data_IF_600645920568
#
_entry.id   IF_600645920568
#
_cell.length_a   1.000
_cell.length_b   1.000
_cell.length_c   1.000
_cell.angle_alpha   90.00
_cell.angle_beta   90.00
_cell.angle_gamma   90.00
#
_symmetry.space_group_name_H-M   'P 1'
#
loop_
_entity.id
_entity.type
_entity.pdbx_description
1 polymer ?
#
# COMPACT_ATOMS: atom_id res chain seq x y z
N UNK A 1 -1.06 -23.42 21.02
CA UNK A 1 -1.62 -22.11 20.89
C UNK A 1 -0.57 -21.90 19.64
N UNK A 2 0.68 -21.81 19.77
CA UNK A 2 1.24 -20.76 18.82
C UNK A 2 2.16 -21.53 17.65
N UNK A 3 1.65 -22.56 17.53
CA UNK A 3 1.83 -23.67 16.17
C UNK A 3 0.62 -23.47 15.03
N UNK A 4 -0.53 -23.23 15.70
CA UNK A 4 -2.05 -23.16 14.73
C UNK A 4 -1.77 -21.69 14.05
N UNK A 5 -1.68 -20.28 14.52
CA UNK A 5 -1.48 -19.04 14.19
C UNK A 5 0.01 -19.23 13.16
N UNK A 6 0.80 -19.88 13.57
CA UNK A 6 2.20 -19.62 12.84
C UNK A 6 1.89 -20.91 11.11
N UNK A 7 1.09 -21.98 11.54
CA UNK A 7 0.60 -22.96 9.76
C UNK A 7 -0.44 -22.18 9.66
N UNK A 8 -1.70 -21.25 10.16
CA UNK A 8 -2.72 -20.55 9.25
C UNK A 8 -1.71 -19.58 8.54
N UNK A 9 -1.07 -18.91 9.11
CA UNK A 9 0.23 -18.23 8.35
C UNK A 9 0.85 -18.05 7.22
N UNK A 10 1.62 -19.27 7.56
CA UNK A 10 2.07 -19.95 6.06
C UNK A 10 1.29 -20.03 5.09
N UNK A 11 0.14 -20.98 5.49
CA UNK A 11 -0.70 -21.25 4.45
C UNK A 11 -1.49 -20.08 3.25
N UNK A 12 -1.78 -19.07 4.19
CA UNK A 12 -2.41 -17.82 3.43
C UNK A 12 -1.15 -17.33 2.52
N UNK A 13 0.29 -17.06 3.04
CA UNK A 13 1.58 -16.87 2.20
C UNK A 13 1.46 -17.79 1.32
N UNK A 14 1.16 -18.58 1.22
CA UNK A 14 1.57 -19.93 0.20
C UNK A 14 0.54 -19.28 -0.98
N UNK A 15 -0.84 -19.05 -0.76
CA UNK A 15 -1.70 -18.63 -1.41
C UNK A 15 -1.29 -17.77 -2.24
N UNK A 16 -0.78 -16.50 -1.44
CA UNK A 16 -0.56 -15.38 -1.94
C UNK A 16 0.51 -15.48 -2.90
N UNK A 17 1.52 -16.48 -2.40
CA UNK A 17 2.58 -16.38 -3.48
C UNK A 17 2.48 -17.42 -4.98
N UNK A 18 1.33 -17.90 -4.41
CA UNK A 18 0.31 -18.89 -5.90
C UNK A 18 -0.12 -18.11 -6.42
N UNK A 19 -1.15 -16.58 -6.25
CA UNK A 19 -1.70 -15.79 -6.69
C UNK A 19 -1.02 -14.87 -7.40
N UNK A 20 0.20 -14.59 -6.77
CA UNK A 20 0.91 -13.61 -7.54
C UNK A 20 1.46 -13.95 -8.59
N UNK A 21 2.00 -15.29 -8.71
CA UNK A 21 2.49 -16.16 -9.89
C UNK A 21 1.83 -16.05 -11.04
N UNK A 22 0.11 -16.33 -10.62
CA UNK A 22 -0.76 -16.52 -11.77
C UNK A 22 -0.78 -14.67 -12.51
N UNK A 23 -1.01 -13.81 -11.35
CA UNK A 23 -0.65 -12.28 -11.94
C UNK A 23 0.33 -12.10 -12.85
N UNK A 24 1.52 -12.65 -12.42
CA UNK A 24 2.60 -12.37 -13.08
C UNK A 24 2.19 -13.05 -14.64
N UNK A 25 2.17 -14.18 -14.68
CA UNK A 25 2.21 -14.66 -15.85
C UNK A 25 0.71 -14.66 -16.49
N UNK A 26 -0.10 -13.75 -16.23
CA UNK A 26 -0.96 -12.71 -16.42
C UNK A 26 -0.51 -11.56 -17.23
N UNK A 27 0.03 -10.93 -16.83
CA UNK A 27 0.46 -10.17 -17.25
C UNK A 27 2.02 -9.94 -18.72
N UNK A 28 2.64 -11.22 -18.18
CA UNK A 28 3.45 -11.66 -19.44
C UNK A 28 2.85 -11.80 -20.70
N UNK A 29 1.64 -12.25 -20.43
CA UNK A 29 0.43 -12.97 -21.37
C UNK A 29 0.11 -11.64 -22.18
N UNK A 30 -0.38 -10.23 -21.60
CA UNK A 30 -0.63 -9.30 -22.06
C UNK A 30 0.30 -8.42 -22.82
N UNK A 31 1.75 -8.82 -22.28
CA UNK A 31 2.60 -8.42 -23.01
C UNK A 31 3.42 -8.90 -24.63
N UNK A 32 2.65 -10.13 -24.77
CA UNK A 32 2.57 -10.53 -25.92
C UNK A 32 1.51 -10.76 -26.79
N UNK A 33 0.69 -10.08 -26.26
CA UNK A 33 -0.74 -9.90 -27.05
C UNK A 33 -0.42 -8.90 -28.40
N UNK A 34 -0.74 -9.77 -29.80
CA UNK A 34 -1.00 -8.96 -30.70
C UNK A 34 -1.63 -7.89 -31.01
N UNK A 35 -1.18 -6.93 -31.45
CA UNK A 35 -2.52 -5.81 -32.05
C UNK A 35 -4.32 -6.36 -32.43
N UNK A 36 -3.65 -7.18 -33.08
CA UNK A 36 -4.92 -7.65 -33.49
C UNK A 36 -6.14 -8.53 -32.53
N UNK A 37 -5.63 -8.51 -32.02
CA UNK A 37 -6.69 -9.75 -30.50
C UNK A 37 -7.43 -8.02 -29.75
N UNK A 38 -8.44 -7.51 -30.17
CA UNK A 38 -8.85 -6.50 -29.38
C UNK A 38 -9.52 -6.63 -28.45
N UNK A 39 -10.50 -8.15 -28.87
CA UNK A 39 -11.73 -8.25 -27.68
C UNK A 39 -10.94 -9.68 -26.81
N UNK A 40 -10.02 -9.89 -26.59
CA UNK A 40 -9.16 -9.99 -25.38
C UNK A 40 -8.89 -9.36 -24.53
N UNK A 41 -8.63 -7.69 -24.91
CA UNK A 41 -8.03 -6.92 -24.43
C UNK A 41 -9.08 -6.23 -22.92
N UNK A 42 -10.25 -6.66 -23.07
CA UNK A 42 -11.34 -6.73 -22.08
C UNK A 42 -11.72 -7.96 -21.14
N UNK A 43 -10.94 -8.54 -21.33
CA UNK A 43 -11.02 -9.84 -20.77
C UNK A 43 -9.89 -10.08 -19.97
N UNK A 44 -8.79 -9.58 -20.39
CA UNK A 44 -7.04 -9.64 -19.41
C UNK A 44 -7.69 -8.02 -18.33
N UNK A 45 -8.16 -6.71 -19.24
CA UNK A 45 -8.16 -5.97 -18.22
C UNK A 45 -9.12 -6.31 -16.95
N UNK A 46 -10.56 -6.90 -16.88
CA UNK A 46 -11.02 -7.32 -16.04
C UNK A 46 -10.21 -8.38 -15.15
N UNK A 47 -9.33 -9.30 -15.42
CA UNK A 47 -8.47 -10.30 -14.54
C UNK A 47 -7.44 -9.79 -14.03
N UNK A 48 -6.71 -8.58 -14.51
CA UNK A 48 -6.20 -7.56 -14.14
C UNK A 48 -6.53 -6.56 -13.00
N UNK A 49 -7.25 -5.95 -13.01
CA UNK A 49 -8.54 -5.68 -12.16
C UNK A 49 -8.46 -6.43 -10.86
N UNK A 50 -8.73 -7.44 -10.70
CA UNK A 50 -8.55 -8.60 -9.81
C UNK A 50 -7.71 -9.05 -8.92
N UNK A 51 -6.45 -9.44 -9.47
CA UNK A 51 -5.28 -8.97 -9.38
C UNK A 51 -4.71 -7.74 -8.80
N UNK A 52 -4.98 -6.78 -9.28
CA UNK A 52 -4.79 -5.45 -8.31
C UNK A 52 -5.42 -5.31 -7.10
N UNK A 53 -6.81 -5.98 -6.83
CA UNK A 53 -7.51 -5.39 -5.64
C UNK A 53 -7.16 -6.55 -4.56
N UNK A 54 -6.67 -7.87 -5.46
CA UNK A 54 -6.18 -8.52 -4.33
C UNK A 54 -5.46 -8.06 -3.94
N UNK A 55 -3.89 -7.84 -4.80
CA UNK A 55 -2.23 -7.48 -4.43
C UNK A 55 -2.36 -5.93 -3.07
N UNK A 56 -3.72 -5.23 -3.40
CA UNK A 56 -3.72 -4.22 -2.63
C UNK A 56 -4.53 -4.37 -0.99
N UNK A 57 -5.14 -5.06 -1.54
CA UNK A 57 -6.05 -5.95 0.03
C UNK A 57 -4.90 -7.08 0.91
N UNK A 58 -4.00 -7.47 -0.10
CA UNK A 58 -2.84 -7.90 0.71
C UNK A 58 -1.60 -6.88 1.55
N UNK A 59 -0.72 -5.96 0.73
CA UNK A 59 -0.45 -5.00 1.29
C UNK A 59 -1.10 -4.02 2.06
N UNK A 60 -2.23 -3.95 2.26
CA UNK A 60 -3.34 -3.10 3.34
C UNK A 60 -3.56 -4.00 4.58
N UNK A 61 -3.78 -5.58 4.11
CA UNK A 61 -4.03 -6.55 5.55
C UNK A 61 -2.43 -6.83 6.14
N UNK A 62 -1.71 -7.39 5.46
CA UNK A 62 -0.62 -8.16 5.96
C UNK A 62 1.10 -7.01 6.31
N UNK A 63 0.95 -6.43 5.47
CA UNK A 63 2.00 -4.88 5.39
C UNK A 63 1.80 -4.02 6.64
N UNK A 64 0.25 -3.64 7.03
CA UNK A 64 -0.29 -2.62 7.87
C UNK A 64 -0.37 -3.33 8.87
N UNK A 65 -0.44 -4.35 8.74
CA UNK A 65 -0.67 -5.06 10.87
C UNK A 65 0.57 -5.39 10.99
N UNK A 66 1.28 -5.63 10.01
CA UNK A 66 2.74 -5.83 10.41
C UNK A 66 3.75 -4.80 10.85
N UNK A 67 3.46 -3.74 10.19
CA UNK A 67 4.03 -2.62 10.51
C UNK A 67 3.51 -1.81 11.90
N UNK A 68 2.00 -2.23 11.92
CA UNK A 68 1.28 -1.86 13.22
C UNK A 68 2.14 -2.94 14.64
N UNK A 69 1.79 -3.71 14.19
CA UNK A 69 2.48 -4.66 15.54
C UNK A 69 3.88 -4.06 16.07
N UNK A 70 4.65 -3.96 15.03
CA UNK A 70 6.38 -3.39 14.86
C UNK A 70 6.07 -2.42 15.58
N UNK A 71 5.04 -1.13 15.37
CA UNK A 71 4.85 0.15 15.82
C UNK A 71 4.69 0.08 17.40
N UNK A 72 3.68 -0.88 17.72
CA UNK A 72 3.35 -1.17 19.14
C UNK A 72 4.08 -1.78 19.66
N UNK A 73 4.75 -2.18 19.63
CA UNK A 73 5.72 -3.06 20.10
C UNK A 73 7.06 -2.43 20.96
N UNK A 74 7.36 -1.07 19.75
CA UNK A 74 8.49 -0.03 20.12
C UNK A 74 7.69 1.07 20.77
N UNK A 75 6.63 0.94 21.58
CA UNK A 75 5.80 1.84 22.53
C UNK A 75 6.82 2.58 23.57
N UNK A 76 8.44 2.24 23.80
CA UNK A 76 9.14 2.71 24.68
C UNK A 76 10.03 3.87 24.00
N UNK A 77 9.99 3.94 22.42
CA UNK A 77 11.04 4.70 21.86
C UNK A 77 10.27 6.05 22.07
N UNK A 78 10.41 6.98 22.81
CA UNK A 78 10.52 8.47 22.76
C UNK A 78 11.11 8.80 21.86
N UNK A 79 10.18 8.86 20.03
CA UNK A 79 10.72 9.68 18.66
C UNK A 79 10.30 11.07 19.45
N UNK A 80 11.92 11.47 19.67
CA UNK A 80 11.78 13.17 19.01
C UNK A 80 11.85 13.55 17.65
N UNK A 81 10.44 13.87 17.50
CA UNK A 81 9.96 13.98 16.23
C UNK A 81 10.32 15.46 15.93
N UNK A 82 11.33 15.68 15.20
CA UNK A 82 11.85 17.30 14.65
C UNK A 82 11.26 16.87 13.57
N UNK A 83 9.97 17.71 12.98
CA UNK A 83 9.70 17.27 11.19
C UNK A 83 11.21 18.14 10.75
N UNK A 84 11.54 17.96 9.86
CA UNK A 84 12.82 18.47 9.13
C UNK A 84 11.81 19.17 8.73
N UNK A 85 12.36 20.70 8.17
CA UNK A 85 11.50 21.47 7.23
C UNK A 85 11.38 21.20 5.83
N UNK A 86 10.02 21.28 5.29
CA UNK A 86 9.46 21.13 3.74
C UNK A 86 10.22 21.77 2.84
N UNK A 87 10.52 21.35 1.89
CA UNK A 87 11.13 21.96 1.25
C UNK A 87 10.34 23.53 0.99
N UNK A 88 11.55 24.44 0.38
CA UNK A 88 11.02 26.02 0.19
C UNK A 88 9.52 25.62 -0.76
N UNK A 89 9.63 25.10 -1.92
CA UNK A 89 8.90 25.03 -2.81
C UNK A 89 8.26 23.22 -3.18
N UNK A 90 7.38 23.32 -3.10
CA UNK A 90 6.17 21.89 -2.82
C UNK A 90 4.64 22.34 -4.25
N UNK A 91 4.76 21.71 -5.12
CA UNK A 91 3.80 21.59 -6.06
C UNK A 91 2.65 20.52 -6.31
N UNK A 92 1.46 20.82 -6.50
CA UNK A 92 0.75 19.80 -6.31
C UNK A 92 -0.05 18.77 -5.31
N UNK A 93 0.48 18.89 -4.00
CA UNK A 93 0.08 18.67 -2.89
C UNK A 93 -0.93 18.61 -1.98
N UNK A 94 -1.86 19.57 -2.52
CA UNK A 94 -2.69 20.16 -1.74
C UNK A 94 -4.14 19.23 -1.66
N UNK A 95 -4.47 18.60 -3.18
CA UNK A 95 -5.59 17.66 -2.94
C UNK A 95 -4.85 16.08 -2.33
N UNK A 96 -4.00 15.43 -2.59
CA UNK A 96 -3.46 14.67 -1.49
C UNK A 96 -3.43 14.94 -0.56
N UNK A 97 -2.95 15.53 0.15
CA UNK A 97 -2.99 15.92 1.32
C UNK A 97 -4.49 16.05 1.98
N UNK A 98 -5.37 16.71 1.29
CA UNK A 98 -6.62 16.73 1.87
C UNK A 98 -7.54 15.63 1.85
N UNK A 99 -7.21 14.19 0.71
CA UNK A 99 -7.64 12.88 0.97
C UNK A 99 -7.06 12.33 2.20
N UNK A 100 -5.82 12.87 2.62
CA UNK A 100 -4.96 12.14 3.20
C UNK A 100 -5.92 12.41 4.78
N UNK A 101 -5.65 13.79 5.06
CA UNK A 101 -6.86 14.43 6.27
C UNK A 101 -8.17 13.78 6.42
N UNK A 102 -8.75 13.83 5.22
CA UNK A 102 -10.65 13.07 5.46
C UNK A 102 -10.01 11.95 5.55
N UNK A 103 -9.22 10.60 4.96
CA UNK A 103 -8.86 9.85 5.67
C UNK A 103 -8.55 9.34 7.16
N UNK A 104 -8.18 10.33 7.57
CA UNK A 104 -7.60 10.31 9.12
C UNK A 104 -9.00 10.65 9.51
N UNK A 105 -9.48 11.29 9.37
CA UNK A 105 -10.51 11.64 10.40
C UNK A 105 -12.34 11.17 10.16
N UNK A 106 -12.30 10.19 8.94
CA UNK A 106 -13.30 9.71 8.43
C UNK A 106 -13.17 8.12 8.85
N UNK A 107 -12.16 7.57 8.83
CA UNK A 107 -12.23 6.65 8.94
C UNK A 107 -11.49 6.58 10.59
N UNK A 108 -12.15 5.86 11.62
CA UNK A 108 -11.44 5.31 12.83
C UNK A 108 -10.04 4.54 12.61
N UNK A 109 -9.28 4.55 11.80
CA UNK A 109 -8.29 4.34 11.38
C UNK A 109 -7.06 4.92 12.74
N UNK A 110 -6.60 4.66 13.25
CA UNK A 110 -5.44 4.80 14.26
C UNK A 110 -4.17 5.08 13.58
N UNK A 111 -4.22 4.71 12.60
CA UNK A 111 -3.22 4.74 11.38
C UNK A 111 -3.11 4.99 9.77
N UNK A 112 -2.08 5.49 9.10
CA UNK A 112 -2.55 5.71 8.05
C UNK A 112 -1.50 5.53 7.46
N UNK A 113 -0.75 4.32 6.24
CA UNK A 113 0.13 3.80 5.85
C UNK A 113 0.60 4.74 4.46
N UNK A 114 1.22 5.86 3.99
CA UNK A 114 2.18 6.19 3.39
C UNK A 114 2.77 5.56 2.11
N UNK A 115 2.18 4.61 0.99
CA UNK A 115 3.42 3.99 0.38
C UNK A 115 3.73 4.25 -1.13
N UNK A 116 4.53 3.77 -2.14
CA UNK A 116 4.94 4.17 -3.28
C UNK A 116 6.79 3.77 -3.18
N UNK A 117 7.13 4.33 -4.64
CA UNK A 117 8.91 4.00 -4.99
C UNK A 117 9.38 4.89 -4.40
N UNK A 118 11.18 4.76 -4.32
CA UNK A 118 11.63 5.85 -4.06
C UNK A 118 11.65 6.99 -4.64
N UNK A 119 11.85 8.30 -3.65
CA UNK A 119 11.64 9.85 -4.62
C UNK A 119 10.41 9.93 -4.95
N UNK A 120 9.42 9.38 -4.87
CA UNK A 120 7.51 9.53 -5.28
C UNK A 120 7.23 10.60 -3.51
N UNK A 121 8.25 11.44 -2.82
CA UNK A 121 7.44 12.54 -2.45
C UNK A 121 7.07 11.88 -0.91
N UNK A 122 6.67 10.78 -0.79
CA UNK A 122 5.98 10.16 0.49
C UNK A 122 6.40 10.99 2.14
N UNK A 123 7.84 11.25 2.16
CA UNK A 123 8.09 11.84 3.44
C UNK A 123 7.68 13.39 3.23
N UNK A 124 7.90 13.93 2.24
CA UNK A 124 7.59 15.54 1.65
C UNK A 124 5.86 15.43 2.05
N UNK A 125 4.79 14.38 1.40
CA UNK A 125 3.67 14.12 1.76
C UNK A 125 3.51 14.06 3.54
N UNK A 126 3.89 13.04 4.02
CA UNK A 126 4.03 13.15 5.70
C UNK A 126 4.36 14.58 6.28
N UNK A 127 5.14 15.16 5.48
CA UNK A 127 5.67 16.22 6.51
C UNK A 127 4.32 17.43 6.42
N UNK A 128 4.26 17.34 4.96
CA UNK A 128 2.75 18.58 4.87
C UNK A 128 1.41 18.68 5.53
N UNK A 129 1.36 17.14 5.60
CA UNK A 129 -0.03 16.39 6.63
C UNK A 129 0.56 17.10 8.21
N UNK A 130 1.19 16.81 8.36
CA UNK A 130 1.82 16.93 9.85
C UNK A 130 1.25 18.48 10.22
N UNK A 131 1.66 19.37 9.29
CA UNK A 131 1.61 20.86 9.24
C UNK A 131 0.22 21.35 9.14
N UNK A 132 -0.89 20.78 8.85
CA UNK A 132 -1.91 20.81 8.84
C UNK A 132 -3.18 20.30 9.80
N UNK A 133 -2.18 19.01 10.27
CA UNK A 133 -2.51 18.31 11.86
C UNK A 133 -2.53 19.07 13.12
N UNK A 134 -1.70 20.16 13.05
CA UNK A 134 -1.37 21.00 14.39
C UNK A 134 -2.48 21.92 14.63
#
# INVERSE_FOLDING_TARGET
MNDELTVQRRSEMTNLVNQLKDCQQLVEKCTHLSFWKYHKINFYTEKLKVCNERLNGFVTRVMVADIWEVTLTNRGVKYECSVPEPPKFTVGWTEPVGELKQKLLQEELPVIGICGAGGYGKSTLAKKLCEQVK
#
